data_IF_061139724732
#
_entry.id   IF_061139724732
#
_cell.length_a   1.000
_cell.length_b   1.000
_cell.length_c   1.000
_cell.angle_alpha   90.00
_cell.angle_beta   90.00
_cell.angle_gamma   90.00
#
_symmetry.space_group_name_H-M   'P 1'
#
loop_
_entity.id
_entity.type
_entity.pdbx_description
1 polymer ?
#
# COMPACT_ATOMS: atom_id res chain seq x y z
N UNK A 1 -35.27 -24.80 33.59
CA UNK A 1 -34.57 -24.72 34.48
C UNK A 1 -33.25 -24.65 33.65
N UNK A 2 -32.68 -23.73 33.39
CA UNK A 2 -31.51 -23.58 32.42
C UNK A 2 -30.47 -22.75 33.46
N UNK A 3 -29.57 -23.69 34.51
CA UNK A 3 -28.98 -23.00 35.57
C UNK A 3 -27.39 -23.38 35.06
N UNK A 4 -27.01 -23.03 33.74
CA UNK A 4 -25.47 -23.43 33.11
C UNK A 4 -25.26 -21.93 32.50
N UNK A 5 -24.69 -21.10 33.18
CA UNK A 5 -24.40 -19.81 32.41
C UNK A 5 -23.81 -18.86 33.65
N UNK A 6 -22.64 -19.24 33.91
CA UNK A 6 -22.32 -18.25 34.59
C UNK A 6 -20.37 -18.49 34.64
N UNK A 7 -20.10 -19.96 34.37
CA UNK A 7 -18.60 -20.16 34.56
C UNK A 7 -18.06 -20.01 33.28
N UNK A 8 -18.40 -19.46 31.99
CA UNK A 8 -17.89 -19.54 30.79
C UNK A 8 -17.19 -17.97 30.28
N UNK A 9 -17.16 -17.04 30.64
CA UNK A 9 -16.61 -15.99 30.84
C UNK A 9 -15.30 -15.85 31.44
N UNK A 10 -14.75 -16.75 32.36
CA UNK A 10 -13.50 -16.69 32.76
C UNK A 10 -12.40 -17.19 31.89
N UNK A 11 -11.07 -16.34 31.27
CA UNK A 11 -10.30 -17.15 30.17
C UNK A 11 -9.60 -18.17 30.58
N UNK A 12 -9.83 -19.58 29.76
CA UNK A 12 -9.23 -20.84 29.86
C UNK A 12 -7.60 -20.53 30.81
N UNK A 13 -6.71 -19.62 30.64
CA UNK A 13 -5.40 -19.70 31.14
C UNK A 13 -5.85 -18.98 32.69
N UNK A 14 -7.02 -18.27 33.24
CA UNK A 14 -6.99 -17.40 34.56
C UNK A 14 -7.63 -19.11 35.55
N UNK A 15 -8.34 -19.54 34.43
CA UNK A 15 -9.31 -20.88 35.28
C UNK A 15 -8.17 -21.97 35.80
N UNK A 16 -6.94 -21.85 34.75
CA UNK A 16 -5.98 -22.83 34.80
C UNK A 16 -5.11 -22.37 36.45
N UNK A 17 -5.05 -21.51 36.04
CA UNK A 17 -4.39 -20.45 37.08
C UNK A 17 -4.71 -21.06 38.58
N UNK A 18 -6.35 -20.48 38.97
CA UNK A 18 -6.45 -20.45 39.84
C UNK A 18 -7.25 -22.26 40.29
N UNK A 19 -6.82 -23.17 39.55
CA UNK A 19 -7.00 -24.78 40.35
C UNK A 19 -5.77 -24.86 40.37
N UNK A 20 -4.70 -24.14 39.87
CA UNK A 20 -3.07 -24.54 40.18
C UNK A 20 -3.27 -23.86 41.40
N UNK A 21 -3.32 -22.75 41.80
CA UNK A 21 -3.59 -22.42 43.42
C UNK A 21 -4.13 -22.72 44.27
N UNK A 22 -4.92 -23.37 44.58
CA UNK A 22 -5.89 -23.96 45.23
C UNK A 22 -5.34 -25.60 45.01
N UNK A 23 -4.84 -26.33 44.35
CA UNK A 23 -4.25 -27.42 44.51
C UNK A 23 -2.72 -27.07 45.20
N UNK A 24 -1.87 -25.78 45.10
CA UNK A 24 -1.09 -25.86 45.93
C UNK A 24 -1.26 -25.79 47.32
N UNK A 25 -2.55 -25.16 47.67
CA UNK A 25 -3.40 -24.45 48.38
C UNK A 25 -3.70 -25.75 49.48
N UNK A 26 -4.17 -26.88 49.48
CA UNK A 26 -4.09 -28.12 49.53
C UNK A 26 -3.22 -28.91 49.95
N UNK A 27 -1.99 -28.75 49.15
CA UNK A 27 -0.48 -29.59 48.98
C UNK A 27 0.01 -28.66 50.40
N UNK A 28 -0.28 -27.61 50.89
CA UNK A 28 0.20 -26.48 52.26
C UNK A 28 -0.57 -27.11 53.07
N UNK A 29 -1.67 -27.43 53.40
CA UNK A 29 -2.70 -28.11 54.04
C UNK A 29 -2.36 -29.16 54.29
N UNK A 30 -2.00 -30.30 53.27
CA UNK A 30 -1.92 -31.59 53.55
C UNK A 30 -0.36 -32.03 54.51
N UNK A 31 0.22 -31.05 54.25
CA UNK A 31 1.72 -31.26 54.84
C UNK A 31 1.39 -30.55 56.03
N UNK A 32 1.04 -29.50 56.74
CA UNK A 32 0.33 -29.00 57.70
C UNK A 32 -0.37 -30.15 58.76
N UNK A 33 -1.13 -30.66 58.25
CA UNK A 33 -2.32 -31.94 58.51
C UNK A 33 -0.90 -33.08 59.01
N UNK A 34 -0.30 -33.21 58.01
CA UNK A 34 0.86 -34.47 58.75
C UNK A 34 1.79 -34.19 58.99
N UNK A 35 2.48 -33.45 59.15
CA UNK A 35 3.17 -32.63 60.51
C UNK A 35 2.57 -32.54 62.29
N UNK A 36 1.33 -32.36 61.78
CA UNK A 36 0.03 -32.70 63.08
C UNK A 36 0.49 -33.82 63.31
N UNK A 37 0.05 -34.79 62.85
CA UNK A 37 -0.37 -36.02 62.67
C UNK A 37 1.12 -36.75 63.59
N UNK A 38 2.38 -36.20 63.03
CA UNK A 38 3.65 -36.69 63.32
C UNK A 38 4.34 -35.96 64.56
N UNK A 39 3.71 -35.10 64.83
CA UNK A 39 3.38 -34.20 66.35
C UNK A 39 2.68 -35.43 67.32
N UNK A 40 1.56 -35.68 66.80
CA UNK A 40 0.27 -36.24 67.68
C UNK A 40 1.15 -37.95 68.41
N UNK A 41 1.89 -38.63 67.36
CA UNK A 41 2.30 -39.78 67.44
C UNK A 41 3.48 -39.60 68.46
N UNK A 42 4.37 -38.12 68.23
CA UNK A 42 5.40 -38.25 69.39
C UNK A 42 5.05 -37.83 70.85
N UNK A 43 4.27 -37.30 70.75
CA UNK A 43 3.52 -37.07 72.26
C UNK A 43 2.86 -38.34 72.67
N UNK A 44 1.98 -38.89 71.93
CA UNK A 44 1.36 -40.42 72.27
C UNK A 44 2.64 -41.09 72.71
N UNK A 45 3.97 -41.32 72.37
CA UNK A 45 4.88 -42.05 72.21
C UNK A 45 5.59 -42.14 73.88
N UNK A 46 4.97 -40.85 74.32
CA UNK A 46 5.76 -40.52 75.87
C UNK A 46 4.91 -40.70 77.23
N UNK A 47 2.97 -40.63 76.45
CA UNK A 47 1.86 -40.50 77.72
C UNK A 47 1.78 -41.94 77.62
N UNK A 48 1.79 -43.43 78.66
CA UNK A 48 1.12 -44.43 77.88
C UNK A 48 -0.68 -44.48 78.86
N UNK A 49 -1.63 -43.30 79.01
CA UNK A 49 -2.27 -43.15 79.45
C UNK A 49 -3.81 -42.64 78.33
N UNK A 50 -4.53 -43.22 78.32
CA UNK A 50 -6.14 -43.51 77.54
C UNK A 50 -6.88 -42.36 77.85
N UNK A 51 -7.18 -41.78 76.88
CA UNK A 51 -7.97 -40.73 76.61
C UNK A 51 -9.11 -40.70 75.59
N UNK A 52 -9.88 -41.06 75.74
CA UNK A 52 -11.39 -41.35 74.89
C UNK A 52 -11.98 -39.66 74.99
N UNK A 53 -11.35 -38.81 73.67
CA UNK A 53 -12.44 -37.49 73.11
C UNK A 53 -12.30 -36.90 72.00
N UNK A 54 -13.49 -37.18 71.34
CA UNK A 54 -13.94 -36.41 70.84
C UNK A 54 -13.39 -35.19 69.89
N UNK A 55 -12.17 -35.58 69.41
CA UNK A 55 -11.24 -34.63 68.42
C UNK A 55 -11.01 -35.00 67.07
N UNK A 56 -11.81 -34.74 65.87
CA UNK A 56 -11.55 -35.84 64.77
C UNK A 56 -10.13 -36.21 64.22
N UNK A 57 -10.76 -37.51 64.49
CA UNK A 57 -9.40 -38.21 64.06
C UNK A 57 -8.22 -37.65 63.01
N UNK A 58 -7.03 -37.28 63.18
CA UNK A 58 -6.06 -36.64 62.14
C UNK A 58 -6.36 -37.10 60.94
N UNK A 59 -5.95 -38.36 61.27
CA UNK A 59 -5.68 -39.81 59.91
C UNK A 59 -6.99 -39.19 59.32
N UNK A 60 -8.37 -39.34 59.82
CA UNK A 60 -9.31 -38.87 58.71
C UNK A 60 -9.45 -37.82 58.08
N UNK A 61 -9.04 -36.36 58.97
CA UNK A 61 -8.76 -34.89 58.30
C UNK A 61 -7.69 -35.30 57.07
N UNK A 62 -6.62 -36.23 57.08
CA UNK A 62 -5.41 -36.40 56.15
C UNK A 62 -6.59 -36.72 55.04
N UNK A 63 -7.00 -37.83 54.74
CA UNK A 63 -8.07 -38.84 53.83
C UNK A 63 -8.84 -37.68 53.46
N UNK A 64 -9.45 -36.76 53.73
CA UNK A 64 -10.51 -35.73 53.46
C UNK A 64 -9.63 -35.04 52.76
N UNK A 65 -8.55 -34.59 52.78
CA UNK A 65 -7.84 -33.50 52.47
C UNK A 65 -7.39 -34.06 50.88
N UNK A 66 -6.48 -35.42 51.41
CA UNK A 66 -5.97 -36.30 50.17
C UNK A 66 -6.95 -36.46 48.93
N UNK A 67 -8.58 -37.04 49.03
CA UNK A 67 -10.05 -37.26 47.90
C UNK A 67 -9.92 -35.87 47.99
N UNK A 68 -9.90 -34.26 48.05
CA UNK A 68 -10.12 -33.50 47.62
C UNK A 68 -9.03 -32.94 46.77
N UNK A 69 -7.65 -33.11 46.58
CA UNK A 69 -6.44 -33.04 46.41
C UNK A 69 -6.90 -33.84 44.43
N UNK A 70 -6.99 -35.20 44.80
CA UNK A 70 -7.45 -36.17 43.76
C UNK A 70 -8.28 -35.73 43.21
N UNK A 71 -9.34 -35.24 43.63
CA UNK A 71 -10.64 -34.57 42.46
C UNK A 71 -10.17 -33.27 41.98
N UNK A 72 -9.69 -32.47 42.52
CA UNK A 72 -8.93 -30.92 41.85
C UNK A 72 -7.61 -31.71 40.90
N UNK A 73 -7.24 -32.38 41.18
CA UNK A 73 -5.96 -32.93 40.04
C UNK A 73 -6.84 -33.04 38.94
N UNK A 74 -7.82 -33.89 39.08
CA UNK A 74 -8.66 -34.35 37.70
C UNK A 74 -9.07 -32.98 37.31
N UNK A 75 -9.83 -32.13 37.54
CA UNK A 75 -10.46 -30.76 36.81
C UNK A 75 -9.43 -29.96 36.74
N UNK A 76 -8.43 -30.13 37.21
CA UNK A 76 -6.58 -29.56 36.48
C UNK A 76 -6.31 -30.08 35.25
N UNK A 77 -6.18 -31.35 35.20
CA UNK A 77 -5.98 -32.17 33.80
C UNK A 77 -6.43 -32.06 32.85
N UNK A 78 -7.98 -32.08 32.81
CA UNK A 78 -9.21 -31.97 31.88
C UNK A 78 -9.34 -30.67 31.86
N UNK A 79 -8.80 -29.34 32.58
CA UNK A 79 -8.46 -27.88 31.63
C UNK A 79 -7.04 -27.63 30.94
N UNK A 80 -6.46 -28.59 31.16
CA UNK A 80 -4.81 -28.80 30.95
C UNK A 80 -5.15 -29.23 29.37
N UNK A 81 -5.94 -30.36 29.04
CA UNK A 81 -6.48 -30.86 27.62
C UNK A 81 -7.56 -29.71 26.77
N UNK A 82 -7.76 -28.93 27.80
CA UNK A 82 -8.41 -27.82 26.67
C UNK A 82 -7.90 -26.64 26.69
N UNK A 83 -6.62 -26.58 27.13
CA UNK A 83 -5.49 -25.67 26.61
C UNK A 83 -4.77 -25.97 25.58
N UNK A 84 -4.44 -27.51 25.46
CA UNK A 84 -3.84 -27.70 24.62
C UNK A 84 -5.06 -27.70 22.93
N UNK A 85 -5.93 -27.82 23.59
CA UNK A 85 -6.60 -27.71 22.09
C UNK A 85 -6.79 -26.60 21.39
N UNK A 86 -6.68 -25.67 22.41
CA UNK A 86 -6.84 -24.01 22.52
C UNK A 86 -5.25 -23.77 21.82
N UNK A 87 -4.41 -24.23 21.84
CA UNK A 87 -3.32 -23.97 21.57
C UNK A 87 -2.83 -25.03 20.06
N UNK A 88 -3.58 -25.64 19.51
CA UNK A 88 -3.63 -26.63 18.29
C UNK A 88 -4.09 -25.69 17.24
N UNK A 89 -5.24 -25.19 18.01
CA UNK A 89 -6.21 -24.27 17.06
C UNK A 89 -5.82 -23.10 17.17
N UNK A 90 -4.52 -22.62 18.31
CA UNK A 90 -4.47 -21.45 17.60
C UNK A 90 -3.19 -21.59 16.77
N UNK A 91 -2.30 -22.28 16.71
CA UNK A 91 -1.49 -22.66 15.38
C UNK A 91 -1.77 -22.72 14.29
N UNK A 92 -3.20 -23.36 14.04
CA UNK A 92 -4.15 -23.35 12.94
C UNK A 92 -4.47 -21.85 12.51
N UNK A 93 -4.62 -21.44 13.31
CA UNK A 93 -5.00 -19.89 13.07
C UNK A 93 -4.17 -19.14 12.50
N UNK A 94 -2.85 -19.05 12.80
CA UNK A 94 -1.71 -18.19 12.50
C UNK A 94 -1.17 -18.55 11.84
N UNK A 95 -1.26 -20.33 11.12
CA UNK A 95 -1.06 -20.55 9.13
C UNK A 95 -2.13 -20.67 8.69
N UNK A 96 -2.93 -19.70 8.76
CA UNK A 96 -4.27 -19.07 8.10
C UNK A 96 -4.11 -18.02 7.77
N UNK A 97 -3.74 -17.06 8.85
CA UNK A 97 -3.16 -15.99 8.87
C UNK A 97 -2.36 -15.55 8.05
N UNK A 98 -1.20 -16.55 8.16
CA UNK A 98 0.07 -16.36 7.12
C UNK A 98 -0.25 -16.29 5.96
N UNK A 99 -1.28 -17.32 5.12
CA UNK A 99 -1.78 -17.73 3.75
C UNK A 99 -2.90 -16.81 3.51
N UNK A 100 -3.43 -16.36 4.18
CA UNK A 100 -4.26 -14.89 4.01
C UNK A 100 -3.25 -13.94 3.73
N UNK A 101 -2.31 -13.12 4.71
CA UNK A 101 -1.74 -12.15 4.52
C UNK A 101 -1.13 -12.33 3.19
N UNK A 102 -0.41 -13.77 2.20
CA UNK A 102 0.07 -13.17 1.23
C UNK A 102 -0.83 -13.56 -0.13
N UNK A 103 -2.44 -13.71 -0.13
CA UNK A 103 -3.27 -13.66 -1.02
C UNK A 103 -3.51 -12.44 -0.55
N UNK A 104 -3.56 -11.09 0.23
CA UNK A 104 -3.61 -10.31 0.42
C UNK A 104 -2.84 -9.05 -0.16
N UNK A 105 -1.45 -9.84 0.15
CA UNK A 105 -0.02 -8.80 -0.45
C UNK A 105 -0.48 -9.29 -2.23
N UNK A 106 -0.74 -10.57 -2.92
CA UNK A 106 -1.29 -10.55 -4.43
C UNK A 106 -2.30 -10.14 -4.86
N UNK A 107 -3.23 -9.76 -3.86
CA UNK A 107 -4.35 -8.94 -4.37
C UNK A 107 -4.02 -7.34 -4.79
N UNK A 108 -3.08 -7.24 -3.48
CA UNK A 108 -3.06 -5.23 -3.65
C UNK A 108 -1.87 -5.09 -4.69
N UNK A 109 -0.58 -6.16 -4.72
CA UNK A 109 -0.28 -5.91 -6.30
C UNK A 109 -1.04 -6.17 -7.53
N UNK A 110 -1.49 -7.31 -7.73
CA UNK A 110 -3.02 -6.92 -8.97
C UNK A 110 -3.41 -5.84 -9.40
N UNK A 111 -4.15 -5.38 -8.00
CA UNK A 111 -4.66 -4.01 -8.29
C UNK A 111 -4.16 -2.71 -8.47
N UNK A 112 -2.75 -2.87 -8.04
CA UNK A 112 -1.82 -1.49 -8.13
C UNK A 112 -1.66 -1.61 -9.92
N UNK A 113 -0.97 -2.88 -10.25
CA UNK A 113 -0.50 -3.29 -11.97
C UNK A 113 -1.59 -2.93 -12.71
N UNK A 114 -2.96 -3.43 -12.12
CA UNK A 114 -4.35 -2.91 -12.71
C UNK A 114 -4.48 -1.25 -13.49
N UNK A 115 -4.36 -0.64 -12.01
CA UNK A 115 -4.32 0.73 -11.90
C UNK A 115 -3.01 1.40 -12.80
N UNK A 116 -2.07 1.15 -13.20
CA UNK A 116 -0.87 1.51 -13.74
C UNK A 116 -1.48 1.28 -15.15
N UNK A 117 -1.99 -0.18 -15.61
CA UNK A 117 -1.98 -0.26 -16.79
C UNK A 117 -3.31 0.43 -17.43
N UNK A 118 -4.24 0.82 -16.65
CA UNK A 118 -5.47 1.86 -16.72
C UNK A 118 -4.43 3.43 -17.19
N UNK A 119 -3.50 3.65 -16.32
CA UNK A 119 -3.21 4.73 -16.24
C UNK A 119 -2.30 4.44 -17.91
N UNK A 120 -1.63 3.84 -18.08
CA UNK A 120 -0.92 4.03 -19.44
C UNK A 120 -2.21 3.86 -20.72
N UNK A 121 -3.03 3.06 -20.73
CA UNK A 121 -3.79 2.83 -21.40
C UNK A 121 -4.95 4.49 -21.69
N UNK A 122 -5.10 5.06 -20.52
CA UNK A 122 -5.77 7.04 -20.70
C UNK A 122 -4.76 7.57 -21.22
N UNK A 123 -3.71 7.24 -21.04
CA UNK A 123 -2.43 8.65 -21.51
C UNK A 123 -2.40 8.26 -23.05
N UNK A 124 -2.15 7.01 -23.34
CA UNK A 124 -2.44 6.51 -24.72
C UNK A 124 -3.45 6.76 -25.86
N UNK A 125 -4.43 6.45 -25.08
CA UNK A 125 -6.05 6.93 -25.85
C UNK A 125 -6.21 8.92 -25.79
N UNK A 126 -5.94 9.41 -24.83
CA UNK A 126 -5.63 11.02 -24.37
C UNK A 126 -4.77 11.43 -25.80
N UNK A 127 -3.20 10.73 -25.68
CA UNK A 127 -2.85 11.13 -27.12
C UNK A 127 -3.40 10.43 -28.34
N UNK A 128 -4.03 9.76 -28.20
CA UNK A 128 -4.72 9.08 -29.56
C UNK A 128 -5.56 10.03 -30.26
N UNK A 129 -6.62 10.69 -29.64
CA UNK A 129 -7.80 11.35 -30.11
C UNK A 129 -7.38 12.21 -30.79
N UNK A 130 -6.64 13.40 -30.09
CA UNK A 130 -5.98 14.31 -31.48
C UNK A 130 -5.55 14.16 -32.09
N UNK A 131 -4.69 13.02 -32.38
CA UNK A 131 -3.62 12.54 -33.19
C UNK A 131 -4.77 12.05 -34.46
N UNK A 132 -6.03 11.62 -34.36
CA UNK A 132 -6.67 10.89 -34.65
C UNK A 132 -7.39 11.84 -35.78
N UNK A 133 -7.77 13.28 -34.67
CA UNK A 133 -8.41 14.48 -34.98
C UNK A 133 -7.38 15.36 -36.48
N UNK A 134 -6.22 15.46 -35.94
CA UNK A 134 -5.76 15.98 -37.02
C UNK A 134 -5.12 15.06 -38.30
N UNK A 135 -5.55 13.74 -38.46
CA UNK A 135 -5.17 13.14 -39.60
C UNK A 135 -6.31 12.97 -40.18
N UNK A 136 -7.69 13.10 -39.35
CA UNK A 136 -8.95 13.39 -40.78
C UNK A 136 -9.04 14.81 -41.05
N UNK A 137 -8.18 15.84 -40.55
CA UNK A 137 -8.38 17.17 -40.71
C UNK A 137 -7.34 17.11 -42.25
N UNK A 138 -6.56 16.03 -42.07
CA UNK A 138 -4.92 16.16 -43.01
C UNK A 138 -5.98 15.03 -44.28
N UNK A 139 -6.33 14.53 -44.13
CA UNK A 139 -7.26 13.78 -45.06
C UNK A 139 -8.13 14.75 -46.08
N UNK A 140 -9.21 15.79 -45.18
CA UNK A 140 -9.63 16.50 -46.04
C UNK A 140 -8.92 17.06 -46.81
N UNK A 141 -7.74 17.34 -46.96
CA UNK A 141 -7.15 18.68 -47.58
C UNK A 141 -5.63 17.96 -47.81
N UNK A 142 -5.30 16.88 -49.09
CA UNK A 142 -4.01 16.32 -49.06
C UNK A 142 -3.64 17.33 -49.93
N UNK A 143 -2.16 17.39 -48.78
CA UNK A 143 -1.57 18.58 -49.83
C UNK A 143 -0.28 17.41 -50.60
N UNK A 144 0.24 17.37 -51.59
CA UNK A 144 1.44 16.84 -51.97
C UNK A 144 2.45 16.89 -51.59
N UNK A 145 3.55 15.81 -51.36
CA UNK A 145 4.51 16.27 -50.35
C UNK A 145 5.67 16.99 -51.31
N UNK A 146 5.98 16.57 -52.59
CA UNK A 146 6.85 16.76 -54.02
C UNK A 146 6.24 18.71 -53.79
N UNK A 147 5.11 19.32 -53.71
CA UNK A 147 5.03 21.14 -53.48
C UNK A 147 5.44 21.35 -51.63
N UNK A 148 5.09 20.46 -50.88
CA UNK A 148 5.66 21.06 -49.43
C UNK A 148 7.58 20.70 -49.28
N UNK A 149 8.12 20.17 -49.88
CA UNK A 149 9.74 20.17 -49.95
C UNK A 149 9.67 21.22 -51.31
N UNK A 150 9.64 20.91 -52.10
CA UNK A 150 9.86 22.44 -53.19
C UNK A 150 9.33 23.83 -52.49
N UNK A 151 8.69 23.85 -51.64
CA UNK A 151 8.33 25.63 -50.80
C UNK A 151 8.94 25.21 -50.04
N UNK A 152 9.39 23.94 -49.06
CA UNK A 152 9.97 23.69 -47.74
C UNK A 152 11.80 24.84 -48.40
N UNK A 153 12.36 23.98 -49.46
CA UNK A 153 13.84 24.50 -49.97
C UNK A 153 13.23 26.24 -50.59
N UNK A 154 12.23 26.74 -50.78
CA UNK A 154 12.23 28.30 -51.35
C UNK A 154 12.17 28.66 -50.05
N UNK A 155 11.79 28.49 -49.25
CA UNK A 155 11.74 28.87 -48.06
C UNK A 155 13.02 29.33 -46.72
N UNK A 156 13.66 28.20 -47.28
CA UNK A 156 14.71 27.45 -46.07
C UNK A 156 15.86 28.49 -46.24
N UNK A 157 15.81 29.24 -47.68
CA UNK A 157 17.11 30.43 -47.89
C UNK A 157 16.86 31.49 -46.83
N UNK A 158 15.33 32.26 -46.45
CA UNK A 158 15.12 33.06 -45.65
C UNK A 158 15.04 32.80 -44.31
N UNK A 159 14.96 32.06 -44.20
CA UNK A 159 13.87 31.20 -42.70
C UNK A 159 15.33 31.03 -41.02
N UNK A 160 17.01 30.86 -42.40
CA UNK A 160 18.07 30.28 -41.21
C UNK A 160 19.14 31.07 -41.19
N UNK A 161 19.39 31.75 -40.36
CA UNK A 161 21.00 32.19 -40.69
C UNK A 161 22.07 30.66 -40.84
N UNK A 162 23.20 31.09 -41.51
CA UNK A 162 24.00 30.49 -41.81
C UNK A 162 24.91 29.96 -40.25
N UNK A 163 25.45 28.52 -40.67
CA UNK A 163 25.78 28.37 -39.34
C UNK A 163 27.56 29.25 -39.03
N UNK A 164 28.15 30.22 -38.45
CA UNK A 164 28.70 31.13 -38.29
C UNK A 164 28.21 32.55 -38.83
N UNK A 165 27.55 32.71 -39.63
CA UNK A 165 27.03 34.41 -39.49
C UNK A 165 26.98 35.17 -38.72
N UNK A 166 28.12 36.29 -39.35
CA UNK A 166 28.20 37.63 -39.07
C UNK A 166 27.05 38.60 -39.30
N UNK A 167 26.78 39.70 -38.53
CA UNK A 167 26.11 40.96 -39.09
C UNK A 167 27.19 41.57 -40.41
N UNK A 168 28.60 41.83 -40.20
CA UNK A 168 29.27 42.10 -41.03
C UNK A 168 29.85 41.40 -42.25
N UNK A 169 29.05 40.47 -42.81
CA UNK A 169 29.61 39.24 -43.86
C UNK A 169 28.29 39.74 -44.75
N UNK A 170 28.17 39.76 -45.91
CA UNK A 170 27.25 39.81 -47.07
C UNK A 170 26.74 38.50 -46.74
N UNK A 171 24.92 38.67 -46.81
CA UNK A 171 24.21 37.09 -47.00
C UNK A 171 24.63 36.74 -48.58
N UNK A 172 25.29 35.50 -48.66
CA UNK A 172 25.59 35.11 -49.85
C UNK A 172 24.44 34.96 -51.19
N UNK A 173 24.29 33.62 -50.81
CA UNK A 173 22.92 32.91 -51.47
C UNK A 173 22.19 32.92 -50.39
N UNK A 174 22.07 33.64 -49.63
CA UNK A 174 20.68 33.73 -48.47
C UNK A 174 19.65 34.87 -48.46
N UNK A 175 18.76 34.97 -48.34
CA UNK A 175 17.84 35.75 -48.46
C UNK A 175 17.65 36.70 -46.76
N UNK A 176 17.45 37.86 -47.06
CA UNK A 176 17.29 38.29 -45.41
C UNK A 176 15.80 37.92 -45.13
N UNK A 177 15.27 38.02 -43.96
CA UNK A 177 14.56 37.40 -42.69
C UNK A 177 13.13 38.09 -43.25
N UNK A 178 13.36 39.81 -43.72
CA UNK A 178 12.29 40.07 -44.19
C UNK A 178 12.64 40.75 -45.65
N UNK A 179 11.87 41.62 -46.86
CA UNK A 179 12.62 42.25 -48.02
C UNK A 179 12.75 43.53 -47.31
N UNK A 180 14.09 43.60 -47.81
CA UNK A 180 14.50 45.21 -47.48
C UNK A 180 14.13 45.92 -48.73
N UNK A 181 14.00 47.58 -48.04
CA UNK A 181 13.68 48.53 -48.73
C UNK A 181 13.66 48.83 -49.84
N UNK A 182 15.15 48.46 -50.48
CA UNK A 182 15.55 48.25 -51.98
C UNK A 182 15.26 46.90 -52.42
N UNK A 183 14.91 46.19 -52.08
CA UNK A 183 14.30 44.93 -52.62
C UNK A 183 13.07 45.39 -52.65
N UNK A 184 11.81 46.18 -51.51
CA UNK A 184 10.74 46.55 -52.20
C UNK A 184 10.75 47.60 -53.50
N UNK A 185 11.78 48.29 -53.57
CA UNK A 185 11.66 49.11 -54.53
C UNK A 185 12.31 49.00 -55.54
N UNK A 186 12.67 48.19 -55.66
CA UNK A 186 12.86 47.02 -57.17
C UNK A 186 12.02 46.14 -57.57
N UNK A 187 11.12 46.47 -56.87
CA UNK A 187 9.51 45.17 -56.49
C UNK A 187 8.88 45.94 -57.54
N UNK A 188 8.29 44.72 -58.60
CA UNK A 188 6.96 45.32 -59.51
C UNK A 188 6.25 46.47 -58.63
N UNK A 189 5.71 46.35 -57.20
CA UNK A 189 5.15 47.55 -57.00
C UNK A 189 5.60 48.58 -57.11
N UNK A 190 6.94 48.86 -56.46
CA UNK A 190 7.75 50.28 -56.88
C UNK A 190 7.81 50.52 -58.03
N UNK A 191 8.07 49.62 -59.05
CA UNK A 191 8.18 49.97 -60.40
C UNK A 191 7.21 50.74 -61.33
N UNK A 192 5.93 50.52 -60.52
CA UNK A 192 4.55 50.90 -61.41
C UNK A 192 4.39 51.93 -60.50
N UNK A 193 4.86 52.05 -59.13
CA UNK A 193 4.91 53.80 -58.58
C UNK A 193 5.97 54.98 -59.53
N UNK A 194 6.90 54.13 -59.67
CA UNK A 194 7.97 54.92 -60.46
C UNK A 194 7.38 55.58 -61.80
N UNK A 195 6.46 54.43 -62.47
CA UNK A 195 6.14 55.08 -64.18
C UNK A 195 4.76 55.61 -63.90
N UNK A 196 4.05 55.46 -62.72
CA UNK A 196 2.82 56.86 -62.55
C UNK A 196 3.57 58.15 -62.39
N UNK A 197 4.43 58.00 -61.84
CA UNK A 197 5.77 59.47 -61.50
C UNK A 197 5.89 60.51 -63.03
N UNK A 198 6.51 59.38 -63.66
CA UNK A 198 6.70 60.03 -65.16
C UNK A 198 6.19 60.34 -65.50
N UNK A 199 5.13 59.62 -65.54
CA UNK A 199 3.53 60.00 -66.13
C UNK A 199 2.89 60.73 -65.60
N UNK A 200 2.84 61.54 -64.53
CA UNK A 200 2.43 62.84 -64.24
C UNK A 200 3.70 63.90 -64.52
N UNK A 201 5.11 63.84 -64.24
CA UNK A 201 6.13 64.92 -64.70
C UNK A 201 6.13 65.30 -66.43
N UNK A 202 5.63 64.19 -67.19
CA UNK A 202 5.88 64.75 -68.68
C UNK A 202 4.33 65.00 -68.96
N UNK A 203 2.93 64.66 -68.23
CA UNK A 203 2.04 65.41 -68.51
C UNK A 203 2.11 67.22 -67.90
N UNK A 204 2.59 67.33 -66.94
CA UNK A 204 2.84 68.52 -66.31
C UNK A 204 3.86 69.48 -67.34
N UNK A 205 4.91 69.03 -67.53
CA UNK A 205 5.88 69.39 -69.07
C UNK A 205 5.08 69.93 -69.84
N UNK A 206 4.20 68.96 -70.81
CA UNK A 206 3.27 69.30 -71.76
C UNK A 206 2.10 70.20 -71.60
N UNK A 207 1.98 71.06 -69.88
CA UNK A 207 0.43 72.15 -70.35
C UNK A 207 1.69 73.39 -69.82
N UNK A 208 3.39 73.67 -69.22
CA UNK A 208 3.87 74.46 -70.05
C UNK A 208 4.57 75.19 -70.79
#
# INVERSE_FOLDING_TARGET
MVQHNHASNVPIRDRARDELRECRSLISSLFVAQANLLKSISTASDDGKRIKDTKRDPTQESVQIMEKLVTQVKSFHSVMEQVLEHQRLHGIIEELRKANSVEDAKIAHLGANLRAAESVLQNSLDEAKPRLAAFKRANKRPIDVDEVISYGSKISASLSAPLGWDPSQPLGNFLPPAPTEEMMRAGKLGAVEMEEEKGAELSEKARG
#
